data_IF_691015151636
#
_entry.id   IF_691015151636
#
_cell.length_a   1.000
_cell.length_b   1.000
_cell.length_c   1.000
_cell.angle_alpha   90.00
_cell.angle_beta   90.00
_cell.angle_gamma   90.00
#
_symmetry.space_group_name_H-M   'P 1'
#
loop_
_entity.id
_entity.type
_entity.pdbx_description
1 polymer ?
#
# COMPACT_ATOMS: atom_id res chain seq x y z
N UNK A 1 -22.52 15.42 18.66
CA UNK A 1 -22.93 16.39 18.22
C UNK A 1 -24.23 16.74 18.13
N UNK A 2 -24.34 18.00 18.99
CA UNK A 2 -25.39 18.90 19.19
C UNK A 2 -26.64 18.81 17.71
N UNK A 3 -26.00 18.76 16.83
CA UNK A 3 -26.30 19.01 15.25
C UNK A 3 -26.94 17.59 15.40
N UNK A 4 -26.33 16.67 15.19
CA UNK A 4 -27.15 15.34 15.24
C UNK A 4 -28.19 15.18 15.92
N UNK A 5 -27.91 15.35 17.19
CA UNK A 5 -29.13 15.11 18.39
C UNK A 5 -30.30 16.10 18.14
N UNK A 6 -30.40 17.21 17.56
CA UNK A 6 -31.53 17.94 16.55
C UNK A 6 -32.06 17.40 15.72
N UNK A 7 -31.39 16.61 14.70
CA UNK A 7 -31.75 15.74 13.66
C UNK A 7 -32.50 14.71 14.02
N UNK A 8 -31.70 14.11 14.78
CA UNK A 8 -32.54 13.02 15.58
C UNK A 8 -33.59 12.69 16.39
N UNK A 9 -33.90 14.42 17.44
CA UNK A 9 -35.58 14.40 17.66
C UNK A 9 -36.19 14.92 16.64
N UNK A 10 -36.03 15.57 15.71
CA UNK A 10 -37.11 15.87 14.23
C UNK A 10 -37.21 14.31 13.66
N UNK A 11 -36.34 13.66 13.25
CA UNK A 11 -36.71 12.41 12.37
C UNK A 11 -36.93 11.57 13.30
N UNK A 12 -36.71 11.35 14.34
CA UNK A 12 -37.80 10.28 15.45
C UNK A 12 -37.00 8.63 15.25
N UNK A 13 -36.45 8.41 16.50
CA UNK A 13 -35.59 7.15 16.75
C UNK A 13 -36.28 6.11 16.18
N UNK A 14 -37.66 5.92 16.15
CA UNK A 14 -38.01 4.55 15.52
C UNK A 14 -37.61 4.44 13.96
N UNK A 15 -38.02 5.87 13.18
CA UNK A 15 -37.72 5.78 12.15
C UNK A 15 -35.94 5.25 11.87
N UNK A 16 -34.99 6.03 12.14
CA UNK A 16 -33.78 6.06 12.08
C UNK A 16 -33.41 4.53 12.52
N UNK A 17 -33.53 3.90 13.91
CA UNK A 17 -33.52 2.29 13.98
C UNK A 17 -33.96 1.33 13.09
N UNK A 18 -35.07 1.66 12.29
CA UNK A 18 -35.77 0.98 11.50
C UNK A 18 -35.17 0.81 10.03
N UNK A 19 -34.49 2.39 9.85
CA UNK A 19 -33.90 2.46 8.60
C UNK A 19 -31.75 2.16 8.39
N UNK A 20 -31.77 2.16 9.78
CA UNK A 20 -30.63 1.49 9.98
C UNK A 20 -30.05 0.27 9.20
N UNK A 21 -30.33 -0.40 9.35
CA UNK A 21 -29.79 -1.73 8.57
C UNK A 21 -29.77 -1.70 6.91
N UNK A 22 -30.57 -0.35 6.51
CA UNK A 22 -30.30 0.03 5.26
C UNK A 22 -29.32 0.41 5.12
N UNK A 23 -29.15 1.39 5.62
CA UNK A 23 -28.05 2.21 5.31
C UNK A 23 -26.90 1.77 5.56
N UNK A 24 -26.61 0.45 6.92
CA UNK A 24 -25.05 -0.47 7.02
C UNK A 24 -24.77 -1.00 5.75
N UNK A 25 -26.36 -1.48 5.56
CA UNK A 25 -25.72 -2.25 3.63
C UNK A 25 -25.10 -1.43 3.01
N UNK A 26 -25.96 -0.32 2.80
CA UNK A 26 -25.81 0.36 1.86
C UNK A 26 -23.75 0.75 1.90
N UNK A 27 -23.43 0.97 3.08
CA UNK A 27 -21.77 1.36 3.59
C UNK A 27 -21.15 0.57 2.98
N UNK A 28 -21.77 -1.13 3.57
CA UNK A 28 -20.66 -2.51 3.16
C UNK A 28 -20.87 -3.03 1.83
N UNK A 29 -21.57 -2.22 0.35
CA UNK A 29 -21.54 -2.49 -0.59
C UNK A 29 -20.41 -1.28 -0.87
N UNK A 30 -20.78 -0.06 -0.73
CA UNK A 30 -19.70 0.99 -1.16
C UNK A 30 -18.03 0.23 -1.10
N UNK A 31 -17.87 -0.49 0.33
CA UNK A 31 -16.61 -0.76 0.74
C UNK A 31 -16.33 -1.94 0.11
N UNK A 32 -17.60 -3.22 -0.47
CA UNK A 32 -17.29 -4.03 -1.19
C UNK A 32 -16.76 -3.70 -2.56
N UNK A 33 -18.04 -2.80 -3.57
CA UNK A 33 -17.56 -2.26 -4.81
C UNK A 33 -16.05 -1.67 -4.88
N UNK A 34 -15.46 -1.05 -3.93
CA UNK A 34 -14.32 -0.55 -3.91
C UNK A 34 -12.96 -1.74 -3.79
N UNK A 35 -13.06 -2.92 -2.77
CA UNK A 35 -12.46 -3.96 -3.28
C UNK A 35 -12.50 -4.25 -4.38
N UNK A 36 -13.82 -4.64 -4.77
CA UNK A 36 -14.07 -4.99 -6.01
C UNK A 36 -13.50 -4.99 -7.33
N UNK A 37 -13.46 -2.79 -7.08
CA UNK A 37 -12.65 -2.52 -8.27
C UNK A 37 -10.75 -2.56 -8.23
N UNK A 38 -10.79 -2.95 -6.94
CA UNK A 38 -9.02 -3.16 -6.82
C UNK A 38 -8.71 -4.58 -6.55
N UNK A 39 -9.55 -5.50 -7.27
CA UNK A 39 -9.41 -6.72 -7.08
C UNK A 39 -9.11 -6.79 -8.41
N UNK A 40 -10.09 -6.20 -9.62
CA UNK A 40 -10.51 -6.08 -10.79
C UNK A 40 -8.88 -5.48 -11.23
N UNK A 41 -8.61 -4.22 -11.39
CA UNK A 41 -6.92 -4.51 -11.73
C UNK A 41 -6.30 -5.00 -11.13
N UNK A 42 -6.00 -5.65 -9.78
CA UNK A 42 -4.89 -7.03 -9.84
C UNK A 42 -5.02 -8.08 -10.70
N UNK A 43 -6.51 -8.31 -11.34
CA UNK A 43 -6.90 -9.35 -11.92
C UNK A 43 -6.31 -8.97 -13.34
N UNK A 44 -6.77 -8.05 -13.83
CA UNK A 44 -6.22 -7.14 -15.35
C UNK A 44 -4.90 -7.42 -15.33
N UNK A 45 -3.87 -7.06 -14.32
CA UNK A 45 -2.38 -6.77 -14.40
C UNK A 45 -1.99 -8.14 -14.19
N UNK A 46 -2.61 -8.92 -13.49
CA UNK A 46 -1.86 -10.18 -13.44
C UNK A 46 -2.23 -11.49 -14.81
N UNK A 47 -3.49 -10.69 -15.53
CA UNK A 47 -3.37 -11.46 -16.83
C UNK A 47 -2.69 -11.45 -17.93
N UNK A 48 -2.35 -9.87 -18.08
CA UNK A 48 -1.53 -9.06 -18.83
C UNK A 48 -0.37 -9.86 -18.31
N UNK A 49 0.58 -10.21 -17.28
CA UNK A 49 1.55 -11.05 -16.88
C UNK A 49 1.78 -12.34 -17.54
N UNK A 50 0.11 -13.58 -17.62
CA UNK A 50 0.09 -14.23 -17.86
C UNK A 50 0.00 -14.03 -19.13
N UNK A 51 -0.17 -13.24 -20.10
CA UNK A 51 -0.01 -13.64 -21.19
C UNK A 51 1.12 -12.96 -22.03
N UNK A 52 2.05 -12.29 -21.20
CA UNK A 52 3.29 -11.99 -21.78
C UNK A 52 4.21 -13.75 -21.35
N UNK A 53 3.99 -13.87 -20.08
CA UNK A 53 4.88 -15.31 -19.75
C UNK A 53 4.15 -16.17 -20.78
N UNK A 54 2.82 -16.60 -21.25
CA UNK A 54 2.69 -17.37 -22.11
C UNK A 54 3.37 -16.94 -23.95
N UNK A 55 3.27 -15.57 -24.57
CA UNK A 55 4.46 -14.99 -25.09
C UNK A 55 6.02 -15.88 -24.86
N UNK A 56 6.42 -15.40 -23.71
CA UNK A 56 7.73 -15.34 -23.67
C UNK A 56 7.57 -17.31 -23.78
N UNK A 57 7.06 -18.25 -23.08
CA UNK A 57 7.40 -19.96 -23.69
C UNK A 57 7.10 -20.08 -25.14
N UNK A 58 6.55 -19.24 -26.03
CA UNK A 58 6.44 -19.35 -27.25
C UNK A 58 7.54 -19.15 -28.29
N UNK A 59 8.30 -18.00 -27.61
CA UNK A 59 9.81 -17.54 -27.68
C UNK A 59 10.87 -18.60 -27.59
N UNK A 60 11.12 -18.95 -26.41
CA UNK A 60 11.54 -19.96 -25.48
C UNK A 60 11.58 -21.52 -26.50
N UNK A 61 10.17 -21.51 -26.72
CA UNK A 61 10.34 -23.24 -27.05
C UNK A 61 10.76 -23.20 -29.25
N UNK A 62 10.08 -21.66 -29.25
CA UNK A 62 11.17 -21.58 -30.71
C UNK A 62 12.60 -21.44 -30.78
N UNK A 63 13.08 -20.87 -30.10
CA UNK A 63 14.56 -20.77 -29.98
C UNK A 63 14.88 -21.87 -29.67
N UNK A 64 14.58 -22.80 -29.01
CA UNK A 64 15.25 -24.07 -28.59
C UNK A 64 14.98 -25.20 -29.78
N UNK A 65 14.27 -24.85 -30.35
CA UNK A 65 13.82 -26.03 -31.41
C UNK A 65 14.77 -24.86 -32.75
N UNK A 66 15.16 -24.29 -32.95
CA UNK A 66 16.23 -23.28 -33.89
C UNK A 66 17.86 -24.05 -33.32
N UNK A 67 17.95 -24.21 -32.12
CA UNK A 67 19.14 -24.45 -31.50
C UNK A 67 19.17 -25.73 -31.30
N UNK A 68 18.71 -26.37 -31.77
CA UNK A 68 18.92 -27.81 -31.76
C UNK A 68 19.85 -28.74 -32.87
N UNK A 69 20.76 -29.29 -32.57
CA UNK A 69 22.06 -29.67 -33.64
C UNK A 69 21.59 -30.75 -33.88
N UNK A 70 21.90 -31.16 -35.16
CA UNK A 70 21.63 -32.01 -36.21
C UNK A 70 22.26 -33.78 -35.85
N UNK A 71 22.99 -33.35 -34.76
CA UNK A 71 23.51 -35.00 -34.21
C UNK A 71 22.52 -35.11 -32.77
N UNK A 72 21.48 -34.45 -32.96
CA UNK A 72 20.21 -34.49 -31.61
C UNK A 72 20.76 -34.24 -30.40
N UNK A 73 22.15 -33.11 -29.89
CA UNK A 73 22.52 -32.70 -28.57
C UNK A 73 21.96 -31.56 -27.98
N UNK A 74 21.13 -31.22 -27.11
CA UNK A 74 20.35 -29.92 -26.74
C UNK A 74 21.39 -28.52 -26.54
N UNK A 75 21.31 -27.59 -26.97
CA UNK A 75 21.77 -26.51 -25.93
C UNK A 75 21.39 -25.93 -24.52
N UNK A 76 22.43 -26.72 -23.48
CA UNK A 76 22.03 -26.61 -22.09
C UNK A 76 21.53 -25.04 -22.09
N UNK A 77 22.11 -24.27 -22.74
CA UNK A 77 21.60 -22.48 -21.87
C UNK A 77 20.11 -22.22 -22.37
N UNK A 78 19.66 -23.02 -23.78
CA UNK A 78 18.16 -22.65 -24.46
C UNK A 78 17.24 -23.59 -23.10
N UNK A 79 17.81 -24.57 -22.93
CA UNK A 79 17.04 -25.53 -22.01
C UNK A 79 16.27 -25.32 -20.77
N UNK A 80 18.07 -24.38 -20.44
CA UNK A 80 17.54 -23.91 -19.10
C UNK A 80 16.49 -22.54 -18.72
N UNK A 81 16.45 -21.60 -20.42
CA UNK A 81 15.83 -20.56 -20.75
C UNK A 81 14.20 -20.91 -21.09
N UNK A 82 14.07 -22.34 -21.33
CA UNK A 82 12.48 -22.84 -21.72
C UNK A 82 11.90 -23.00 -20.27
N UNK A 83 13.09 -23.41 -19.14
CA UNK A 83 12.67 -23.67 -17.89
C UNK A 83 12.55 -23.04 -16.94
N UNK A 84 13.06 -21.56 -17.06
CA UNK A 84 12.92 -20.36 -16.78
C UNK A 84 11.50 -19.96 -17.10
N UNK A 85 11.40 -19.99 -18.44
CA UNK A 85 10.07 -19.27 -18.74
C UNK A 85 8.60 -19.94 -18.20
N UNK A 86 9.15 -21.87 -18.66
CA UNK A 86 7.98 -22.35 -17.76
C UNK A 86 7.50 -21.99 -16.41
N UNK A 87 8.87 -21.97 -15.57
CA UNK A 87 8.56 -21.35 -14.39
C UNK A 87 7.75 -20.21 -14.09
N UNK A 88 8.24 -19.31 -14.86
CA UNK A 88 7.26 -18.04 -14.57
C UNK A 88 6.18 -17.93 -14.86
N UNK A 89 5.90 -18.82 -16.20
CA UNK A 89 4.65 -18.98 -16.48
C UNK A 89 3.36 -19.79 -15.88
N UNK A 90 3.81 -20.99 -14.81
CA UNK A 90 3.28 -21.32 -13.97
C UNK A 90 2.99 -20.49 -12.70
N UNK A 91 3.90 -19.42 -12.38
CA UNK A 91 3.30 -18.73 -11.28
C UNK A 91 2.66 -17.48 -11.76
N UNK A 92 2.78 -17.15 -12.75
CA UNK A 92 1.72 -16.01 -13.61
C UNK A 92 0.25 -16.42 -13.33
N UNK A 93 -0.03 -18.17 -14.26
CA UNK A 93 -0.97 -18.47 -14.22
C UNK A 93 -1.63 -18.59 -12.59
N UNK A 94 -0.90 -18.85 -11.89
CA UNK A 94 -1.28 -19.80 -10.39
C UNK A 94 -1.91 -18.19 -9.75
N UNK A 95 -1.25 -16.86 -10.23
CA UNK A 95 -1.56 -15.40 -9.30
C UNK A 95 -2.71 -15.30 -10.10
N UNK A 96 -2.72 -15.30 -11.53
CA UNK A 96 -3.84 -15.14 -12.48
C UNK A 96 -5.45 -15.89 -11.57
N UNK A 97 -5.42 -16.56 -11.95
CA UNK A 97 -6.25 -17.80 -10.82
C UNK A 97 -6.50 -17.09 -9.73
N UNK A 98 -6.00 -17.43 -8.86
CA UNK A 98 -6.15 -16.22 -7.32
C UNK A 98 -6.62 -15.18 -7.21
N UNK A 99 -5.86 -14.06 -8.64
CA UNK A 99 -7.13 -13.06 -8.16
C UNK A 99 -8.23 -12.57 -9.28
N UNK A 100 -8.79 -13.71 -10.13
CA UNK A 100 -9.55 -14.15 -10.66
C UNK A 100 -10.63 -14.34 -9.72
N UNK A 101 -10.25 -15.63 -8.98
CA UNK A 101 -11.01 -16.13 -7.72
C UNK A 101 -11.78 -15.29 -6.60
N UNK A 102 -10.95 -14.47 -6.49
CA UNK A 102 -11.00 -13.54 -5.76
C UNK A 102 -11.83 -12.00 -6.08
N UNK A 103 -11.84 -11.94 -7.32
CA UNK A 103 -12.57 -11.00 -8.19
C UNK A 103 -14.35 -11.46 -8.40
N UNK A 104 -14.28 -12.66 -8.61
CA UNK A 104 -15.67 -13.36 -8.67
C UNK A 104 -16.17 -13.64 -7.63
N UNK A 105 -15.58 -14.14 -6.30
CA UNK A 105 -16.27 -14.04 -5.18
C UNK A 105 -16.48 -12.70 -4.66
N UNK A 106 -15.45 -11.56 -4.97
CA UNK A 106 -16.55 -10.27 -4.79
C UNK A 106 -17.99 -9.62 -5.05
N UNK A 107 -17.73 -9.99 -6.34
CA UNK A 107 -18.75 -9.61 -7.04
C UNK A 107 -20.46 -10.54 -6.86
N UNK A 108 -20.10 -11.64 -6.43
CA UNK A 108 -21.33 -12.66 -6.33
C UNK A 108 -21.57 -12.41 -4.85
N UNK A 109 -20.59 -11.53 -3.81
CA UNK A 109 -21.05 -10.81 -2.51
C UNK A 109 -21.49 -9.62 -2.54
N UNK A 110 -21.12 -8.76 -3.67
CA UNK A 110 -21.93 -7.48 -4.35
C UNK A 110 -23.32 -7.97 -4.51
N UNK A 111 -23.65 -8.97 -5.57
CA UNK A 111 -24.85 -8.84 -5.62
C UNK A 111 -25.74 -9.81 -4.86
N UNK A 112 -25.10 -10.07 -3.67
CA UNK A 112 -26.27 -10.54 -2.26
C UNK A 112 -26.43 -9.12 -1.77
N UNK A 113 -25.03 -8.22 -1.40
CA UNK A 113 -25.71 -7.01 -0.87
C UNK A 113 -26.93 -6.21 -1.68
N UNK A 114 -26.40 -6.24 -3.12
CA UNK A 114 -27.41 -5.51 -3.61
C UNK A 114 -28.85 -5.60 -3.62
N UNK A 115 -29.01 -6.82 -3.71
CA UNK A 115 -30.23 -7.75 -3.25
C UNK A 115 -30.70 -7.06 -2.12
N UNK A 116 -30.10 -7.74 -1.35
CA UNK A 116 -30.84 -7.52 0.23
C UNK A 116 -31.14 -6.11 0.71
N UNK A 117 -29.78 -4.94 -0.04
CA UNK A 117 -30.72 -3.53 0.15
C UNK A 117 -31.54 -3.10 -0.47
N UNK A 118 -32.17 -3.42 -1.77
CA UNK A 118 -33.30 -3.15 -2.43
C UNK A 118 -34.09 -4.02 -1.86
N UNK A 119 -34.39 -4.86 -1.06
CA UNK A 119 -35.24 -5.70 0.05
C UNK A 119 -35.54 -4.60 0.93
N UNK A 120 -34.39 -4.29 1.61
CA UNK A 120 -34.68 -3.32 2.75
C UNK A 120 -35.15 -2.07 2.09
N UNK A 121 -34.78 -1.56 1.44
CA UNK A 121 -35.23 -0.14 0.49
C UNK A 121 -36.87 -0.30 0.48
N UNK A 122 -37.50 -1.62 0.09
CA UNK A 122 -38.76 -1.42 -0.20
C UNK A 122 -39.73 -1.81 0.86
N UNK A 123 -38.87 -2.42 1.92
CA UNK A 123 -39.68 -2.92 2.96
C UNK A 123 -39.66 -1.49 4.24
N UNK A 124 -38.54 -0.99 3.78
CA UNK A 124 -38.57 0.15 4.80
C UNK A 124 -38.58 1.52 4.41
N UNK A 125 -39.34 1.96 3.32
CA UNK A 125 -39.34 2.65 2.37
C UNK A 125 -39.74 4.12 2.89
N UNK A 126 -40.82 4.36 3.78
CA UNK A 126 -41.44 5.88 4.05
C UNK A 126 -40.34 6.08 6.09
N UNK A 127 -39.91 4.94 6.44
CA UNK A 127 -38.61 5.08 7.12
C UNK A 127 -37.37 5.47 7.02
N UNK A 128 -36.93 5.39 5.78
CA UNK A 128 -35.44 5.84 5.12
C UNK A 128 -36.01 7.14 4.87
N UNK A 129 -37.07 7.21 4.35
CA UNK A 129 -37.19 9.02 3.47
C UNK A 129 -37.23 10.17 4.91
N UNK A 130 -37.77 9.56 5.65
CA UNK A 130 -38.19 10.27 7.08
C UNK A 130 -36.83 10.57 7.56
N UNK A 131 -35.54 9.58 8.11
CA UNK A 131 -34.68 9.41 8.42
C UNK A 131 -33.04 9.79 7.76
N UNK A 132 -33.68 10.37 6.43
CA UNK A 132 -32.58 10.79 4.95
C UNK A 132 -31.75 11.90 5.63
N UNK A 133 -32.30 13.22 6.40
CA UNK A 133 -31.84 14.29 7.07
C UNK A 133 -30.73 13.87 7.74
N UNK A 134 -31.10 12.67 8.99
CA UNK A 134 -30.17 12.83 10.32
C UNK A 134 -28.90 11.63 9.67
N UNK A 135 -28.95 10.51 8.56
CA UNK A 135 -28.17 10.10 7.90
C UNK A 135 -26.95 10.55 6.95
N UNK A 136 -27.57 11.54 6.20
CA UNK A 136 -26.71 12.66 5.24
C UNK A 136 -26.08 13.64 6.83
N UNK A 137 -26.34 14.20 7.67
CA UNK A 137 -26.13 15.14 8.64
C UNK A 137 -24.69 14.04 9.19
N UNK A 138 -24.77 12.41 9.23
CA UNK A 138 -23.79 11.50 10.18
C UNK A 138 -22.99 11.85 9.00
N UNK A 139 -23.32 11.51 8.10
CA UNK A 139 -21.86 11.32 6.89
C UNK A 139 -21.46 12.19 6.65
N UNK A 140 -21.54 14.10 6.77
CA UNK A 140 -20.93 14.83 6.53
C UNK A 140 -20.02 15.10 7.82
N UNK A 141 -20.33 14.85 8.94
CA UNK A 141 -19.55 14.44 10.32
C UNK A 141 -18.80 14.06 9.92
N UNK A 142 -18.79 12.76 9.68
CA UNK A 142 -17.95 11.26 9.21
C UNK A 142 -16.91 12.11 8.78
N UNK A 143 -16.89 12.59 7.11
CA UNK A 143 -16.30 12.68 6.40
C UNK A 143 -15.38 13.98 7.10
N UNK A 144 -16.18 15.25 7.36
CA UNK A 144 -15.22 16.01 8.27
C UNK A 144 -14.08 15.29 9.45
N UNK A 145 -14.37 14.52 10.02
CA UNK A 145 -14.08 13.53 11.27
C UNK A 145 -12.68 12.63 10.39
N UNK A 146 -13.01 12.34 8.82
CA UNK A 146 -12.09 12.01 8.43
C UNK A 146 -11.34 12.81 8.10
N UNK A 147 -11.63 13.66 7.17
CA UNK A 147 -10.76 14.84 6.58
C UNK A 147 -9.26 15.50 7.79
N UNK A 148 -9.82 15.83 9.47
CA UNK A 148 -9.66 16.67 10.38
C UNK A 148 -7.83 15.00 10.50
N UNK A 149 -8.84 13.75 10.90
CA UNK A 149 -7.84 12.69 10.83
C UNK A 149 -6.68 12.66 10.42
N UNK A 150 -7.19 12.80 8.81
CA UNK A 150 -6.27 12.00 7.26
C UNK A 150 -4.98 13.55 7.52
N UNK A 151 -5.57 14.92 7.88
CA UNK A 151 -4.42 16.18 7.94
C UNK A 151 -4.12 16.07 8.95
N UNK A 152 -4.32 15.45 10.49
CA UNK A 152 -3.28 15.35 11.54
C UNK A 152 -2.57 14.13 10.99
N UNK A 153 -2.75 12.89 10.64
CA UNK A 153 -1.70 11.80 10.41
C UNK A 153 -0.70 12.80 8.97
N UNK A 154 -1.14 13.55 8.52
CA UNK A 154 0.41 14.11 7.49
C UNK A 154 1.14 15.16 8.44
N UNK A 155 0.16 15.68 9.52
CA UNK A 155 1.50 16.95 10.01
C UNK A 155 2.05 15.86 11.10
N UNK A 156 1.97 14.98 11.64
CA UNK A 156 2.51 13.68 12.50
C UNK A 156 3.98 13.50 11.49
N UNK A 157 3.27 12.70 10.40
CA UNK A 157 4.86 12.21 9.29
C UNK A 157 5.73 13.70 9.42
N UNK A 158 4.92 14.46 8.74
CA UNK A 158 5.93 15.84 8.80
C UNK A 158 7.11 15.88 9.95
N UNK A 159 6.04 16.22 11.34
CA UNK A 159 7.20 16.26 12.16
C UNK A 159 7.63 15.53 12.79
N UNK A 160 7.47 14.12 11.92
CA UNK A 160 8.30 12.93 12.70
C UNK A 160 9.74 13.34 11.53
N UNK A 161 9.41 13.29 10.49
CA UNK A 161 10.18 13.85 9.15
C UNK A 161 11.27 14.75 9.81
N UNK A 162 11.14 15.96 10.16
CA UNK A 162 11.62 16.76 10.75
C UNK A 162 12.53 16.69 12.13
N UNK A 163 11.68 15.96 12.99
CA UNK A 163 12.57 15.42 14.61
C UNK A 163 13.79 14.91 13.80
N UNK A 164 13.58 13.90 12.99
CA UNK A 164 14.54 12.81 12.37
C UNK A 164 15.43 13.69 11.59
N UNK A 165 15.26 14.52 10.75
CA UNK A 165 16.16 15.47 9.92
C UNK A 165 16.92 15.71 11.06
N UNK A 166 16.64 16.82 12.33
CA UNK A 166 17.29 17.61 13.24
C UNK A 166 18.11 16.98 13.87
N UNK A 167 17.52 15.51 14.51
CA UNK A 167 18.47 14.67 15.41
C UNK A 167 19.67 14.41 14.34
N UNK A 168 19.62 13.79 13.35
CA UNK A 168 20.29 13.82 11.87
C UNK A 168 21.49 14.86 12.41
N UNK A 169 21.03 15.94 12.12
CA UNK A 169 21.88 17.19 11.52
C UNK A 169 22.51 17.29 12.97
N UNK A 170 22.30 17.31 14.50
CA UNK A 170 22.83 17.43 15.66
C UNK A 170 24.00 16.29 15.47
N UNK A 171 23.59 15.42 15.66
CA UNK A 171 24.62 13.91 15.62
C UNK A 171 25.92 14.05 14.01
N UNK A 172 25.49 14.15 13.26
CA UNK A 172 26.63 15.42 12.06
C UNK A 172 27.19 16.12 12.86
N UNK A 173 26.99 17.30 13.45
CA UNK A 173 27.93 18.41 13.98
C UNK A 173 28.63 17.74 15.41
N UNK A 174 28.36 16.69 16.38
CA UNK A 174 28.57 16.05 17.25
C UNK A 174 30.08 15.40 16.64
N UNK A 175 29.59 14.54 15.45
CA UNK A 175 31.08 13.43 15.01
C UNK A 175 31.23 14.69 14.49
N UNK A 176 31.11 15.83 13.69
CA UNK A 176 32.36 17.05 13.27
C UNK A 176 33.25 17.40 14.27
N UNK A 177 32.65 18.09 15.17
CA UNK A 177 33.08 18.55 16.36
C UNK A 177 34.33 17.30 16.97
N UNK A 178 33.82 16.07 17.02
CA UNK A 178 34.67 15.20 17.73
C UNK A 178 36.22 14.89 16.70
N UNK A 179 35.92 15.24 15.41
CA UNK A 179 36.71 14.58 14.50
C UNK A 179 38.03 15.72 14.39
N UNK A 180 37.64 17.30 14.83
CA UNK A 180 38.48 17.95 14.89
C UNK A 180 39.14 18.19 16.07
N UNK A 181 38.49 18.15 17.17
CA UNK A 181 39.24 17.51 18.33
C UNK A 181 40.28 16.85 18.50
N UNK A 182 39.99 14.85 17.45
CA UNK A 182 41.04 14.28 17.38
C UNK A 182 41.95 14.40 16.62
N UNK A 183 41.90 15.17 15.64
CA UNK A 183 42.82 15.87 14.88
C UNK A 183 43.62 16.55 15.16
N UNK A 184 43.02 17.50 16.55
CA UNK A 184 44.11 18.60 17.54
C UNK A 184 44.78 17.80 18.58
N UNK A 185 44.13 16.50 18.88
CA UNK A 185 45.04 16.14 19.87
C UNK A 185 45.81 14.98 19.07
N UNK A 186 45.70 14.31 17.93
CA UNK A 186 46.64 13.56 17.53
C UNK A 186 48.20 14.81 16.94
N UNK A 187 47.59 16.01 16.50
CA UNK A 187 48.55 16.85 16.02
C UNK A 187 49.48 16.96 17.34
N UNK A 188 49.06 17.61 18.60
CA UNK A 188 49.77 17.86 19.76
C UNK A 188 50.64 16.80 20.13
N UNK A 189 50.03 15.35 19.85
CA UNK A 189 50.59 13.85 20.12
C UNK A 189 51.89 13.93 19.01
N UNK A 190 51.83 14.53 17.96
CA UNK A 190 53.08 14.53 16.74
C UNK A 190 53.80 15.24 17.06
N UNK A 191 53.43 16.39 17.76
CA UNK A 191 54.72 17.76 18.45
C UNK A 191 55.17 17.40 19.13
N UNK A 192 55.05 17.01 20.25
CA UNK A 192 55.49 16.10 21.56
C UNK A 192 56.49 15.39 21.32
N UNK A 193 56.38 14.20 20.65
CA UNK A 193 56.98 13.39 19.81
C UNK A 193 58.36 13.80 18.57
N UNK A 194 57.87 15.21 18.39
CA UNK A 194 59.08 15.96 17.46
C UNK A 194 60.43 16.09 18.68
N UNK A 195 60.34 16.43 19.87
CA UNK A 195 61.93 16.57 20.53
C UNK A 195 62.49 15.60 20.84
N UNK A 196 63.49 15.19 20.31
CA UNK A 196 65.08 14.84 20.71
C UNK A 196 66.08 15.43 20.24
N UNK A 197 66.00 15.94 20.77
CA UNK A 197 67.79 16.61 20.62
C UNK A 197 67.80 17.82 19.82
N UNK A 198 67.91 19.14 20.46
CA UNK A 198 69.02 19.82 19.61
C UNK A 198 69.82 20.33 20.73
N UNK A 199 71.19 20.52 20.71
CA UNK A 199 72.19 21.13 21.82
C UNK A 199 71.67 22.74 22.01
N UNK A 200 71.86 23.44 23.25
CA UNK A 200 72.41 24.72 23.63
C UNK A 200 73.67 24.63 23.14
N UNK A 201 74.25 25.71 22.30
CA UNK A 201 75.61 25.93 22.46
C UNK A 201 75.93 26.32 23.83
N UNK A 202 77.17 25.68 24.19
CA UNK A 202 78.12 26.59 24.98
C UNK A 202 78.72 26.91 25.00
N UNK A 203 78.88 28.20 25.47
CA UNK A 203 79.70 29.23 25.55
C UNK A 203 81.43 29.31 24.46
#
# INVERSE_FOLDING_TARGET
>A
SVQLHKTLKKCGERNISTSRPYYEALQKLNDLKIKCQTAALKFEKFNELYLNAKQAISDAELMFHKNIKDDGHFDQYWQEKLNIANAKFMEAKSKREEHELEHLSLMAQIRLFEYNATELKTKHKSSIKRAKPYFDEAHNIDLRLKKIRDDTKLLEEELAKCKSQYSTTLKNLENISEEIHEKRAQYIAKSLKREPGLKLPKI
#
